data_IF_776764838536
#
_entry.id   IF_776764838536
#
_cell.length_a   1.000
_cell.length_b   1.000
_cell.length_c   1.000
_cell.angle_alpha   90.00
_cell.angle_beta   90.00
_cell.angle_gamma   90.00
#
_symmetry.space_group_name_H-M   'P 1'
#
loop_
_entity.id
_entity.type
_entity.pdbx_description
1 polymer ?
#
# COMPACT_ATOMS: atom_id res chain seq x y z
N UNK A 1 -14.42 -8.47 -30.10
CA UNK A 1 -13.36 -9.71 -29.13
C UNK A 1 -13.94 -11.23 -29.92
N UNK A 2 -13.14 -11.97 -29.89
CA UNK A 2 -13.87 -12.95 -30.84
C UNK A 2 -13.41 -14.19 -29.71
N UNK A 3 -15.05 -14.65 -29.45
CA UNK A 3 -14.97 -15.93 -28.16
C UNK A 3 -15.14 -17.65 -29.04
N UNK A 4 -14.89 -17.38 -29.92
CA UNK A 4 -15.44 -18.87 -30.86
C UNK A 4 -14.43 -19.76 -30.65
N UNK A 5 -13.24 -19.54 -30.09
CA UNK A 5 -12.13 -20.35 -29.04
C UNK A 5 -12.66 -20.59 -27.52
N UNK A 6 -13.04 -19.47 -26.99
CA UNK A 6 -13.75 -20.09 -25.71
C UNK A 6 -14.77 -20.74 -25.56
N UNK A 7 -15.84 -20.86 -26.45
CA UNK A 7 -16.82 -21.37 -26.65
C UNK A 7 -16.63 -23.03 -27.09
N UNK A 8 -15.52 -23.43 -27.67
CA UNK A 8 -15.13 -24.68 -28.29
C UNK A 8 -14.27 -25.37 -27.09
N UNK A 9 -14.26 -24.98 -25.77
CA UNK A 9 -13.29 -25.58 -25.18
C UNK A 9 -14.39 -26.46 -24.28
N UNK A 10 -13.63 -27.71 -23.32
CA UNK A 10 -14.44 -28.43 -23.01
C UNK A 10 -14.30 -27.54 -21.35
N UNK A 11 -15.74 -27.72 -20.50
CA UNK A 11 -15.63 -26.77 -19.21
C UNK A 11 -14.82 -27.05 -18.08
N UNK A 12 -14.13 -28.72 -18.14
CA UNK A 12 -13.27 -28.47 -17.58
C UNK A 12 -11.72 -28.10 -17.68
N UNK A 13 -11.77 -27.63 -19.03
CA UNK A 13 -10.71 -27.00 -19.42
C UNK A 13 -10.77 -25.18 -19.37
N UNK A 14 -11.66 -25.01 -19.09
CA UNK A 14 -12.39 -23.55 -19.06
C UNK A 14 -11.92 -23.67 -17.25
N UNK A 15 -12.54 -24.66 -16.06
CA UNK A 15 -11.96 -24.76 -14.98
C UNK A 15 -10.64 -24.49 -14.57
N UNK A 16 -9.95 -25.35 -15.14
CA UNK A 16 -8.12 -25.07 -15.24
C UNK A 16 -7.96 -24.25 -15.69
N UNK A 17 -7.88 -23.47 -16.74
CA UNK A 17 -7.72 -22.22 -17.24
C UNK A 17 -7.95 -21.00 -15.90
N UNK A 18 -8.73 -21.14 -15.78
CA UNK A 18 -9.78 -20.09 -14.86
C UNK A 18 -8.90 -20.30 -13.50
N UNK A 19 -8.36 -21.80 -13.22
CA UNK A 19 -7.87 -21.80 -11.44
C UNK A 19 -6.69 -21.11 -11.60
N UNK A 20 -5.93 -21.29 -12.86
CA UNK A 20 -4.61 -20.79 -13.05
C UNK A 20 -4.57 -19.43 -13.17
N UNK A 21 -5.24 -18.70 -14.15
CA UNK A 21 -5.50 -17.44 -14.22
C UNK A 21 -6.07 -16.87 -12.54
N UNK A 22 -6.61 -17.51 -11.85
CA UNK A 22 -6.32 -16.62 -10.54
C UNK A 22 -5.66 -16.81 -9.31
N UNK A 23 -4.49 -18.12 -9.88
CA UNK A 23 -3.57 -18.19 -9.18
C UNK A 23 -2.56 -17.50 -9.44
N UNK A 24 -2.47 -17.23 -10.75
CA UNK A 24 -1.68 -16.03 -10.99
C UNK A 24 -1.55 -14.41 -10.89
N UNK A 25 -2.88 -14.20 -10.39
CA UNK A 25 -3.81 -13.42 -10.19
C UNK A 25 -3.58 -12.55 -8.60
N UNK A 26 -3.06 -13.91 -7.78
CA UNK A 26 -3.04 -14.15 -6.45
C UNK A 26 -1.51 -13.93 -6.35
N UNK A 27 -0.57 -14.28 -7.10
CA UNK A 27 0.61 -14.96 -6.74
C UNK A 27 1.19 -13.01 -7.02
N UNK A 28 0.66 -12.40 -7.91
CA UNK A 28 1.17 -10.90 -8.36
C UNK A 28 0.33 -10.13 -7.33
N UNK A 29 -0.15 -10.07 -6.67
CA UNK A 29 -0.76 -9.37 -5.80
C UNK A 29 0.20 -9.54 -4.57
N UNK A 30 0.60 -10.92 -3.75
CA UNK A 30 1.73 -11.28 -2.89
C UNK A 30 2.73 -10.22 -3.27
N UNK A 31 3.18 -10.54 -3.99
CA UNK A 31 4.51 -10.27 -4.52
C UNK A 31 4.54 -8.33 -4.36
N UNK A 32 3.23 -8.13 -5.19
CA UNK A 32 3.02 -6.19 -4.80
C UNK A 32 3.22 -6.13 -3.68
N UNK A 33 2.28 -6.61 -2.56
CA UNK A 33 1.81 -6.41 -1.02
C UNK A 33 3.60 -6.61 -0.23
N UNK A 34 4.76 -7.79 -1.08
CA UNK A 34 6.00 -7.56 -0.46
C UNK A 34 6.72 -6.29 -0.81
N UNK A 35 6.80 -6.08 -1.85
CA UNK A 35 7.39 -4.94 -2.68
C UNK A 35 7.01 -3.63 -1.78
N UNK A 36 5.98 -3.40 -2.14
CA UNK A 36 5.16 -2.20 -0.86
C UNK A 36 5.64 -2.33 0.02
N UNK A 37 5.53 -3.63 1.16
CA UNK A 37 6.03 -3.51 2.61
C UNK A 37 8.10 -3.24 2.86
N UNK A 38 8.50 -3.97 1.66
CA UNK A 38 9.77 -3.86 1.49
C UNK A 38 10.15 -2.25 1.54
N UNK A 39 9.39 -1.58 1.52
CA UNK A 39 9.98 0.02 1.25
C UNK A 39 10.22 0.58 2.41
N UNK A 40 9.23 -0.02 3.36
CA UNK A 40 8.71 0.21 4.50
C UNK A 40 9.13 0.40 5.66
N UNK A 41 9.69 1.32 6.77
CA UNK A 41 10.58 1.03 8.24
C UNK A 41 9.55 1.44 9.18
N UNK A 42 9.92 0.50 10.32
CA UNK A 42 9.78 0.60 11.68
C UNK A 42 10.30 1.98 11.77
N UNK A 43 9.13 2.75 12.86
CA UNK A 43 9.71 4.47 12.64
C UNK A 43 10.07 5.43 11.69
N UNK A 44 9.93 5.11 10.26
CA UNK A 44 9.35 5.83 8.98
C UNK A 44 7.68 6.05 9.02
N UNK A 45 7.63 7.24 8.34
CA UNK A 45 6.72 8.03 8.35
C UNK A 45 5.82 7.64 6.85
N UNK A 46 4.76 7.52 7.39
CA UNK A 46 3.89 7.19 5.70
C UNK A 46 2.67 7.79 5.76
N UNK A 47 1.74 7.97 4.50
CA UNK A 47 0.82 8.60 4.60
C UNK A 47 -0.38 7.82 3.42
N UNK A 48 -1.65 7.69 3.99
CA UNK A 48 -2.79 7.04 3.44
C UNK A 48 -3.80 8.17 3.25
N UNK A 49 -4.62 7.60 2.40
CA UNK A 49 -6.37 8.62 2.09
C UNK A 49 -7.01 7.13 2.72
N UNK A 50 -7.78 7.66 3.79
CA UNK A 50 -8.92 6.93 3.92
C UNK A 50 -10.12 6.38 2.79
N UNK A 51 -10.84 5.61 2.87
CA UNK A 51 -11.20 5.27 1.51
C UNK A 51 -13.20 5.64 1.20
N UNK A 52 -13.23 5.71 3.07
CA UNK A 52 -14.68 5.82 3.17
C UNK A 52 -15.21 7.41 3.60
N UNK A 53 -13.75 8.00 4.02
CA UNK A 53 -14.01 9.42 4.19
C UNK A 53 -13.19 10.76 3.41
N UNK A 54 -12.17 9.93 1.96
CA UNK A 54 -11.44 10.56 1.96
C UNK A 54 -10.13 11.43 2.19
N UNK A 55 -10.11 11.52 3.71
CA UNK A 55 -9.59 12.15 4.40
C UNK A 55 -7.92 11.40 4.17
N UNK A 56 -6.62 12.35 4.30
CA UNK A 56 -5.29 12.38 4.60
C UNK A 56 -5.17 11.59 5.52
N UNK A 57 -4.18 10.94 6.37
CA UNK A 57 -3.78 10.47 7.25
C UNK A 57 -2.31 10.14 7.25
N UNK A 58 -1.73 11.04 8.13
CA UNK A 58 0.25 10.79 8.33
C UNK A 58 0.16 9.60 9.35
N UNK A 59 0.96 8.68 9.48
CA UNK A 59 1.14 7.80 10.28
C UNK A 59 2.96 7.50 10.70
N UNK A 60 2.66 7.11 11.76
CA UNK A 60 4.65 6.49 11.95
C UNK A 60 4.41 4.72 12.26
N UNK A 61 5.08 4.12 11.19
CA UNK A 61 5.21 2.79 11.44
C UNK A 61 5.34 2.30 12.69
N UNK A 62 4.79 1.27 13.24
CA UNK A 62 4.88 0.32 14.72
C UNK A 62 5.76 -1.06 13.79
N UNK A 63 4.52 -1.20 13.17
CA UNK A 63 5.18 -2.73 13.01
C UNK A 63 4.71 -2.98 11.41
N UNK A 64 5.52 -3.89 10.69
CA UNK A 64 4.94 -4.38 9.30
C UNK A 64 4.99 -5.67 9.11
N UNK A 65 3.50 -6.08 8.85
CA UNK A 65 3.16 -7.58 8.74
C UNK A 65 3.39 -7.74 6.82
N UNK A 66 2.96 -8.90 6.17
CA UNK A 66 3.40 -9.11 4.64
C UNK A 66 1.90 -8.79 4.26
N UNK A 67 0.93 -8.51 5.05
CA UNK A 67 -0.80 -7.67 4.07
C UNK A 67 -1.22 -6.07 4.81
N UNK A 68 -0.38 -6.14 5.81
CA UNK A 68 -0.75 -5.13 7.33
C UNK A 68 0.54 -4.17 7.40
N UNK A 69 0.05 -2.77 7.84
CA UNK A 69 1.08 -1.99 8.46
C UNK A 69 0.46 -1.56 9.68
N UNK A 70 0.76 -1.65 10.75
CA UNK A 70 0.33 -0.48 12.15
C UNK A 70 0.99 0.10 12.16
N UNK A 71 0.65 1.52 12.42
CA UNK A 71 1.18 2.66 12.92
C UNK A 71 0.15 3.66 13.46
N UNK A 72 0.99 4.79 14.08
CA UNK A 72 -0.21 5.64 15.05
C UNK A 72 0.01 7.39 13.69
N UNK A 73 -1.28 7.37 14.01
CA UNK A 73 -1.48 8.85 13.59
C UNK A 73 -0.91 9.63 13.76
N UNK A 74 -0.29 10.88 13.13
CA UNK A 74 0.49 12.10 14.15
C UNK A 74 0.04 13.15 13.56
N UNK A 75 -0.84 13.31 14.33
CA UNK A 75 -1.53 14.47 14.20
C UNK A 75 -0.35 15.99 14.48
N UNK A 76 -0.92 17.59 13.45
CA UNK A 76 0.14 18.66 13.51
C UNK A 76 0.55 18.79 14.73
N UNK A 77 -0.45 18.68 15.91
CA UNK A 77 -0.10 18.77 17.57
C UNK A 77 1.02 17.87 18.00
N UNK A 78 1.85 16.94 17.00
CA UNK A 78 2.68 16.02 17.42
C UNK A 78 1.52 14.86 18.85
N UNK A 79 0.88 14.96 18.56
CA UNK A 79 0.15 14.10 20.25
C UNK A 79 -0.43 12.92 18.84
N UNK A 80 -0.51 11.62 19.55
CA UNK A 80 -1.16 10.26 18.50
C UNK A 80 -2.63 10.22 19.24
N UNK A 81 -3.19 10.48 18.06
CA UNK A 81 -4.92 9.94 18.47
C UNK A 81 -5.27 8.30 18.32
N UNK A 82 -5.08 7.27 17.32
CA UNK A 82 -5.70 6.52 16.57
C UNK A 82 -4.51 5.59 16.08
N UNK A 83 -4.96 4.18 16.21
CA UNK A 83 -3.49 3.49 15.98
C UNK A 83 -4.31 3.18 13.98
N UNK A 84 -3.78 3.06 13.04
CA UNK A 84 -4.23 2.38 11.92
C UNK A 84 -3.42 1.25 11.50
N UNK A 85 -4.44 0.75 10.64
CA UNK A 85 -4.02 -0.56 10.37
C UNK A 85 -4.03 -0.77 8.50
N UNK A 86 -3.53 -0.50 7.98
CA UNK A 86 -3.44 -0.67 6.35
C UNK A 86 -2.70 -0.82 5.76
N UNK A 87 -3.12 -1.34 4.49
CA UNK A 87 -1.98 -2.45 3.58
C UNK A 87 -1.49 -1.28 3.07
N UNK A 88 -0.08 -2.22 2.82
CA UNK A 88 1.67 -1.70 2.45
C UNK A 88 0.95 -0.72 1.14
N UNK A 89 0.34 -1.41 -0.52
CA UNK A 89 0.00 -0.74 -1.07
C UNK A 89 -0.91 0.44 -1.34
N UNK A 90 -1.63 0.88 -0.21
CA UNK A 90 -2.33 2.16 0.19
C UNK A 90 -0.85 3.20 0.61
N UNK A 91 0.03 2.70 0.87
CA UNK A 91 0.89 3.61 1.76
C UNK A 91 1.54 4.43 1.18
N UNK A 92 1.93 5.71 1.22
CA UNK A 92 2.90 6.59 0.13
C UNK A 92 4.32 7.15 1.37
N UNK A 93 5.28 6.62 1.22
CA UNK A 93 6.44 7.10 2.12
C UNK A 93 6.30 8.65 2.11
N UNK A 94 6.70 9.46 3.15
CA UNK A 94 6.88 10.55 3.73
C UNK A 94 8.37 10.67 3.91
N UNK A 95 9.69 10.99 2.45
CA UNK A 95 10.59 11.51 3.00
C UNK A 95 10.97 12.01 4.15
N UNK A 96 11.49 11.48 4.98
CA UNK A 96 12.40 12.04 6.08
C UNK A 96 13.58 12.52 5.71
N UNK A 97 14.27 12.09 4.59
CA UNK A 97 15.39 13.40 4.55
C UNK A 97 15.74 14.35 5.00
N UNK A 98 16.37 14.21 5.90
CA UNK A 98 16.98 15.36 6.56
C UNK A 98 17.18 16.43 5.54
N UNK A 99 16.51 17.37 5.64
CA UNK A 99 16.74 18.80 4.72
C UNK A 99 18.50 18.88 5.26
N UNK A 100 19.68 18.16 4.35
CA UNK A 100 21.10 19.15 4.30
C UNK A 100 21.07 20.15 4.54
N UNK A 101 21.01 21.44 5.34
CA UNK A 101 20.87 22.73 5.48
C UNK A 101 21.94 23.25 5.22
N UNK A 102 21.44 23.57 3.55
CA UNK A 102 22.19 24.24 2.71
C UNK A 102 21.01 25.28 2.62
N UNK A 103 21.86 26.57 3.02
CA UNK A 103 21.02 27.79 3.25
C UNK A 103 20.16 27.94 1.93
N UNK A 104 19.29 29.14 2.58
CA UNK A 104 18.14 29.88 1.69
C UNK A 104 16.68 30.00 2.24
N UNK A 105 16.38 30.98 2.31
CA UNK A 105 15.12 31.77 2.55
C UNK A 105 13.32 30.30 2.07
N UNK A 106 13.17 30.63 3.55
CA UNK A 106 11.30 31.28 3.33
C UNK A 106 10.62 30.43 2.53
N UNK A 107 10.01 29.97 3.33
CA UNK A 107 8.20 29.51 3.26
C UNK A 107 7.45 29.39 3.84
N UNK A 108 6.59 29.97 4.31
CA UNK A 108 5.49 30.12 5.37
C UNK A 108 4.85 29.04 5.04
N UNK A 109 3.92 27.99 6.02
CA UNK A 109 2.79 27.24 5.93
C UNK A 109 1.62 28.06 5.42
#
# INVERSE_FOLDING_TARGET
MDFSKLNSLSTDTLRAMNSHIVGLIRQRQAMEQMQAGSKLRIGGKAMFTHSRTGARHAIVIDKINTKTVVGRELNPDGTTRMTWKVSPTLLTLVDDRPKTTGAGVGASW
#
